data_IF_132442727469
#
_entry.id   IF_132442727469
#
_cell.length_a   1.000
_cell.length_b   1.000
_cell.length_c   1.000
_cell.angle_alpha   90.00
_cell.angle_beta   90.00
_cell.angle_gamma   90.00
#
_symmetry.space_group_name_H-M   'P 1'
#
loop_
_entity.id
_entity.type
_entity.pdbx_description
1 polymer ?
#
# COMPACT_ATOMS: atom_id res chain seq x y z
N UNK A 1 1.77 -22.30 2.15
CA UNK A 1 2.02 -22.15 0.65
C UNK A 1 1.60 -21.20 -0.14
N UNK A 2 1.75 -21.21 -1.29
CA UNK A 2 1.40 -20.10 -1.81
C UNK A 2 0.21 -20.02 -2.14
N UNK A 3 -1.11 -21.62 -2.21
CA UNK A 3 -1.91 -21.69 -2.00
C UNK A 3 -2.89 -20.79 -1.19
N UNK A 4 -2.56 -21.24 0.18
CA UNK A 4 -2.88 -20.42 1.14
C UNK A 4 -2.43 -18.99 0.95
N UNK A 5 -1.56 -18.34 0.93
CA UNK A 5 -0.84 -16.75 0.64
C UNK A 5 -2.04 -16.15 -0.41
N UNK A 6 -2.15 -16.91 -1.25
CA UNK A 6 -3.33 -16.69 -2.28
C UNK A 6 -4.90 -16.36 -2.22
N UNK A 7 -5.12 -17.13 -0.77
CA UNK A 7 -6.30 -17.25 -0.47
C UNK A 7 -6.75 -15.65 0.23
N UNK A 8 -5.53 -15.38 1.10
CA UNK A 8 -5.48 -14.13 1.91
C UNK A 8 -5.54 -12.81 0.85
N UNK A 9 -4.72 -12.85 -0.47
CA UNK A 9 -5.01 -11.77 -1.34
C UNK A 9 -6.02 -12.27 -2.25
N UNK A 10 -6.97 -13.12 -1.81
CA UNK A 10 -8.54 -12.90 -2.86
C UNK A 10 -8.10 -13.25 -4.46
N UNK A 11 -6.77 -14.20 -4.51
CA UNK A 11 -6.55 -14.60 -6.02
C UNK A 11 -6.24 -16.10 -5.99
N UNK A 12 -6.77 -17.06 -5.50
CA UNK A 12 -7.01 -18.43 -5.89
C UNK A 12 -7.41 -18.83 -7.00
N UNK A 13 -7.82 -18.12 -7.75
CA UNK A 13 -8.63 -18.80 -9.08
C UNK A 13 -7.68 -18.59 -9.67
N UNK A 14 -6.79 -17.58 -9.77
CA UNK A 14 -5.79 -17.61 -10.96
C UNK A 14 -4.41 -18.36 -10.47
N UNK A 15 -4.15 -19.10 -9.65
CA UNK A 15 -3.39 -19.26 -9.58
C UNK A 15 -2.51 -20.28 -10.75
N UNK A 16 -3.32 -20.96 -11.44
CA UNK A 16 -2.77 -21.81 -12.45
C UNK A 16 -2.25 -20.95 -14.16
N UNK A 17 -2.42 -19.49 -13.80
CA UNK A 17 -2.25 -18.89 -14.61
C UNK A 17 -0.54 -18.62 -14.74
N UNK A 18 -0.05 -17.89 -15.83
CA UNK A 18 1.11 -16.67 -16.08
C UNK A 18 0.94 -15.62 -15.48
N UNK A 19 1.97 -14.86 -14.74
CA UNK A 19 1.81 -13.92 -14.55
C UNK A 19 1.68 -12.72 -16.03
N UNK A 20 1.92 -12.98 -16.50
CA UNK A 20 1.64 -12.13 -18.37
C UNK A 20 0.01 -12.50 -18.77
N UNK A 21 -0.46 -13.43 -18.53
CA UNK A 21 -1.76 -13.48 -18.63
C UNK A 21 -2.76 -12.55 -17.41
N UNK A 22 -2.54 -12.11 -16.73
CA UNK A 22 -3.56 -11.65 -15.70
C UNK A 22 -3.23 -9.91 -16.04
N UNK A 23 -4.45 -9.09 -15.41
CA UNK A 23 -4.68 -7.54 -15.39
C UNK A 23 -3.23 -7.01 -14.49
N UNK A 24 -2.91 -5.84 -14.74
CA UNK A 24 -2.41 -4.52 -13.91
C UNK A 24 -2.09 -5.00 -11.98
N UNK A 25 -4.00 -5.45 -11.67
CA UNK A 25 -4.28 -5.47 -10.24
C UNK A 25 -3.81 -7.09 -9.89
N UNK A 26 -4.09 -7.68 -10.88
CA UNK A 26 -3.93 -8.84 -10.05
C UNK A 26 -2.33 -9.47 -10.44
N UNK A 27 -1.65 -9.32 -11.06
CA UNK A 27 -0.25 -8.97 -11.36
C UNK A 27 0.15 -8.58 -9.90
N UNK A 28 -0.22 -7.30 -9.63
CA UNK A 28 0.43 -7.10 -8.14
C UNK A 28 -0.40 -7.73 -7.04
N UNK A 29 -1.43 -8.35 -6.88
CA UNK A 29 -1.50 -9.24 -6.13
C UNK A 29 -0.67 -10.44 -5.97
N UNK A 30 -0.61 -10.98 -7.59
CA UNK A 30 0.66 -11.80 -7.57
C UNK A 30 2.17 -11.72 -6.69
N UNK A 31 2.31 -10.68 -7.09
CA UNK A 31 3.83 -10.21 -6.20
C UNK A 31 3.22 -10.18 -4.87
N UNK A 32 2.81 -9.39 -4.18
CA UNK A 32 2.26 -9.34 -2.70
C UNK A 32 2.08 -11.22 -2.25
N UNK A 33 1.27 -11.61 -2.81
CA UNK A 33 1.41 -13.61 -2.62
C UNK A 33 2.59 -13.65 -2.69
N UNK A 34 3.32 -13.85 -3.44
CA UNK A 34 4.54 -14.12 -3.75
C UNK A 34 5.71 -13.64 -2.37
N UNK A 35 5.80 -12.63 -2.35
CA UNK A 35 6.15 -11.73 -1.01
C UNK A 35 6.03 -12.90 0.51
N UNK A 36 4.59 -12.66 0.35
CA UNK A 36 3.91 -13.11 1.78
C UNK A 36 4.35 -14.68 1.95
N UNK A 37 4.70 -15.67 0.34
CA UNK A 37 4.89 -16.96 0.70
C UNK A 37 6.28 -17.24 1.28
N UNK A 38 7.19 -16.13 1.54
CA UNK A 38 8.37 -16.64 1.81
C UNK A 38 8.68 -15.82 3.56
N UNK A 39 7.12 -15.93 4.29
CA UNK A 39 6.84 -15.71 5.32
C UNK A 39 7.69 -14.08 6.27
N UNK A 40 7.87 -13.12 6.05
CA UNK A 40 8.28 -12.13 5.83
C UNK A 40 8.49 -11.51 6.99
N UNK A 41 9.23 -10.54 7.60
CA UNK A 41 8.47 -9.85 8.75
C UNK A 41 8.02 -8.44 8.48
N UNK A 42 8.21 -7.52 7.45
CA UNK A 42 8.04 -6.72 6.37
C UNK A 42 8.14 -6.85 5.35
N UNK A 43 6.65 -6.48 4.78
CA UNK A 43 6.92 -6.15 3.12
C UNK A 43 7.28 -4.63 2.92
N UNK A 44 7.73 -4.23 1.96
CA UNK A 44 7.63 -2.70 1.58
C UNK A 44 7.26 -2.79 -0.06
N UNK A 45 5.98 -1.87 0.04
CA UNK A 45 5.55 -1.68 -0.88
C UNK A 45 5.71 -0.41 -1.36
N UNK A 46 6.16 0.05 -3.40
CA UNK A 46 6.87 1.02 -3.58
C UNK A 46 5.87 1.57 -4.79
N UNK A 47 4.87 2.24 -3.98
CA UNK A 47 4.18 2.87 -5.08
C UNK A 47 2.76 1.82 -5.56
N UNK A 48 2.46 0.83 -4.86
CA UNK A 48 1.72 -0.57 -5.64
C UNK A 48 0.34 0.06 -6.24
N UNK A 49 0.09 0.95 -6.80
CA UNK A 49 -1.37 1.70 -6.77
C UNK A 49 -1.55 2.42 -8.65
N UNK A 50 0.37 3.06 -8.41
CA UNK A 50 0.63 4.23 -9.37
C UNK A 50 0.69 4.03 -10.82
N UNK A 51 0.44 2.72 -11.18
CA UNK A 51 -0.46 2.86 -12.96
C UNK A 51 -1.45 2.09 -12.52
N UNK A 52 -2.18 1.32 -11.81
CA UNK A 52 -3.36 0.99 -11.91
C UNK A 52 -4.14 2.04 -12.02
N UNK A 53 -5.59 1.53 -13.10
CA UNK A 53 -7.12 2.57 -13.00
C UNK A 53 -7.58 2.65 -11.28
N UNK A 54 -8.79 3.30 -11.26
CA UNK A 54 -9.39 3.76 -9.88
C UNK A 54 -9.33 2.19 -9.41
N UNK A 55 -10.34 1.28 -10.21
CA UNK A 55 -11.15 0.36 -9.71
C UNK A 55 -9.81 -0.73 -8.91
N UNK A 56 -9.10 -0.99 -9.69
CA UNK A 56 -7.82 -1.83 -9.79
C UNK A 56 -7.46 -1.29 -8.02
N UNK A 57 -6.61 0.08 -8.32
CA UNK A 57 -6.17 0.66 -7.21
C UNK A 57 -7.17 0.18 -5.91
N UNK A 58 -8.88 0.27 -5.81
CA UNK A 58 -9.66 0.39 -5.23
C UNK A 58 -9.42 -1.51 -4.73
N UNK A 59 -9.35 -2.18 -5.61
CA UNK A 59 -8.72 -3.89 -5.13
C UNK A 59 -7.18 -3.89 -4.31
N UNK A 60 -6.63 -3.43 -4.93
CA UNK A 60 -5.48 -3.49 -4.26
C UNK A 60 -5.36 -3.12 -2.82
N UNK A 61 -5.75 -1.39 -2.74
CA UNK A 61 -5.51 -1.12 -0.92
C UNK A 61 -6.47 -1.98 -0.56
N UNK A 62 -7.40 -3.05 -0.77
CA UNK A 62 -7.98 -3.63 0.24
C UNK A 62 -7.42 -4.54 0.62
N UNK A 63 -6.37 -5.46 -0.31
CA UNK A 63 -5.41 -6.16 0.07
C UNK A 63 -5.27 -5.68 1.07
N UNK A 64 -4.00 -4.41 0.94
CA UNK A 64 -3.28 -4.10 1.47
C UNK A 64 -3.75 -3.89 2.99
N UNK A 65 -4.85 -3.10 3.10
CA UNK A 65 -6.01 -2.74 4.51
C UNK A 65 -5.89 -4.30 5.16
N UNK A 66 -6.49 -5.32 4.76
CA UNK A 66 -6.83 -6.68 4.79
C UNK A 66 -5.12 -7.36 5.73
N UNK A 67 -4.40 -7.02 5.29
CA UNK A 67 -2.76 -7.33 6.01
C UNK A 67 -2.58 -6.39 7.11
N UNK A 68 -2.51 -5.27 6.93
CA UNK A 68 -2.54 -4.30 8.15
C UNK A 68 -3.30 -4.74 9.64
N UNK A 69 -4.95 -5.18 9.17
CA UNK A 69 -5.94 -5.66 10.23
C UNK A 69 -5.15 -7.12 10.55
N UNK A 70 -4.20 -7.44 9.86
CA UNK A 70 -3.59 -9.22 10.04
C UNK A 70 -2.57 -8.47 11.27
N UNK A 71 -2.17 -7.12 11.33
CA UNK A 71 -0.87 -7.41 12.16
C UNK A 71 0.45 -6.95 10.69
N UNK A 72 0.28 -7.15 10.19
CA UNK A 72 1.76 -7.43 8.92
C UNK A 72 2.26 -6.11 9.23
N UNK A 73 3.29 -5.60 9.11
CA UNK A 73 3.99 -5.01 9.37
C UNK A 73 4.67 -4.35 8.13
N UNK A 74 4.58 -3.20 7.41
CA UNK A 74 4.50 -2.52 6.13
C UNK A 74 5.38 -1.14 6.19
N UNK A 75 5.98 -0.95 5.03
CA UNK A 75 6.28 -0.18 4.51
C UNK A 75 5.93 0.52 3.54
N UNK A 76 5.10 1.41 2.92
CA UNK A 76 3.99 1.87 2.06
C UNK A 76 4.76 3.12 1.24
N UNK A 77 5.43 3.08 0.42
CA UNK A 77 5.41 4.49 -0.17
C UNK A 77 4.23 4.37 -1.17
N UNK A 78 3.38 5.77 -1.26
CA UNK A 78 1.99 6.35 -1.93
C UNK A 78 1.76 7.31 -1.78
N UNK A 79 1.13 7.88 -2.58
CA UNK A 79 0.02 8.89 -2.84
C UNK A 79 -1.41 9.07 -2.69
N UNK A 80 -1.76 7.20 -2.55
CA UNK A 80 -3.00 7.55 -1.64
C UNK A 80 -3.37 7.67 -0.29
N UNK A 81 -3.39 9.11 0.18
CA UNK A 81 -3.29 9.68 1.24
C UNK A 81 -4.76 9.43 1.97
N UNK A 82 -6.13 9.05 1.87
CA UNK A 82 -7.08 8.38 2.21
C UNK A 82 -6.85 6.82 3.14
N UNK A 83 -5.95 6.24 1.97
CA UNK A 83 -5.48 4.84 2.61
C UNK A 83 -3.99 5.10 4.00
N UNK A 84 -3.40 6.34 3.47
CA UNK A 84 -2.69 6.41 4.68
C UNK A 84 -2.89 7.04 6.16
N UNK A 85 -4.08 7.92 5.84
CA UNK A 85 -4.76 8.41 7.11
C UNK A 85 -5.50 7.58 7.72
N UNK A 86 -6.16 6.34 7.03
CA UNK A 86 -6.91 5.05 7.64
C UNK A 86 -6.26 4.05 8.29
N UNK A 87 -5.04 3.73 7.66
CA UNK A 87 -4.45 2.26 8.17
C UNK A 87 -3.44 2.70 8.74
N UNK A 88 -2.56 3.65 8.70
CA UNK A 88 -0.81 4.03 8.84
C UNK A 88 -0.85 4.27 10.18
N UNK A 89 -0.21 3.95 11.12
CA UNK A 89 -0.24 4.24 12.71
C UNK A 89 1.46 5.11 13.16
N UNK A 90 2.19 5.17 11.44
CA UNK A 90 2.97 5.90 11.15
C UNK A 90 3.10 6.83 10.17
N UNK A 91 3.12 8.08 9.59
CA UNK A 91 3.16 8.59 8.59
C UNK A 91 4.71 9.69 8.39
N UNK A 92 5.43 9.45 7.50
CA UNK A 92 6.46 10.18 7.56
C UNK A 92 6.62 10.60 5.86
N UNK A 93 6.93 12.02 5.97
CA UNK A 93 6.67 12.87 5.04
C UNK A 93 8.29 12.89 4.39
N UNK A 94 8.82 12.96 3.10
CA UNK A 94 9.87 13.42 3.17
C UNK A 94 9.97 14.57 1.33
N UNK A 95 10.84 15.02 1.71
CA UNK A 95 11.14 16.07 0.32
C UNK A 95 12.14 16.59 0.55
N UNK A 96 13.21 16.49 -0.66
CA UNK A 96 14.71 16.92 -0.87
C UNK A 96 15.21 15.80 -0.62
N UNK A 97 15.13 14.24 -0.24
CA UNK A 97 15.74 13.56 0.16
C UNK A 97 15.65 13.70 1.80
N UNK A 98 14.99 14.28 2.54
CA UNK A 98 14.98 14.12 4.07
C UNK A 98 13.42 14.27 4.55
N UNK A 99 13.84 13.36 6.39
CA UNK A 99 12.66 13.46 6.57
C UNK A 99 12.44 15.05 7.23
N UNK A 100 11.12 14.98 6.31
CA UNK A 100 10.48 16.78 7.02
C UNK A 100 9.69 16.51 8.29
N UNK A 101 8.85 15.02 8.23
CA UNK A 101 7.96 15.62 9.49
C UNK A 101 7.86 13.91 9.46
N UNK A 102 7.75 13.59 11.00
CA UNK A 102 7.59 12.01 11.21
C UNK A 102 6.71 11.83 12.70
N UNK A 103 5.35 11.27 12.27
CA UNK A 103 3.81 11.77 13.30
C UNK A 103 2.97 11.07 12.98
N UNK A 104 2.21 10.65 14.09
CA UNK A 104 1.07 9.97 13.66
C UNK A 104 0.37 10.32 12.97
N UNK A 105 -0.60 9.80 12.08
CA UNK A 105 -1.56 10.08 10.80
C UNK A 105 -2.39 11.46 11.24
N UNK A 106 -2.91 11.08 12.65
CA UNK A 106 -3.89 11.94 13.07
C UNK A 106 -3.07 13.26 13.29
N UNK A 107 -2.13 13.63 13.35
CA UNK A 107 -1.18 14.64 14.00
C UNK A 107 -0.99 15.58 12.32
N UNK A 108 -0.34 14.47 11.42
CA UNK A 108 0.07 14.81 9.98
C UNK A 108 -0.55 15.26 9.45
N UNK A 109 -1.74 14.78 9.33
CA UNK A 109 -2.76 15.09 8.27
C UNK A 109 -4.27 16.13 8.35
N UNK A 110 -4.03 16.60 10.33
CA UNK A 110 -5.04 17.54 10.38
C UNK A 110 -4.23 19.10 11.22
N UNK A 111 -2.29 19.00 10.99
CA UNK A 111 -2.06 19.65 11.47
C UNK A 111 -0.09 19.81 10.49
N UNK A 112 -0.25 19.85 9.21
CA UNK A 112 0.69 19.57 8.28
C UNK A 112 1.58 20.80 8.98
N UNK A 113 2.88 20.45 8.90
CA UNK A 113 3.89 21.74 9.22
C UNK A 113 4.53 22.16 7.93
N UNK A 114 5.03 21.43 7.53
CA UNK A 114 5.88 22.03 6.17
C UNK A 114 5.02 22.64 4.83
N UNK A 115 5.12 23.91 4.24
CA UNK A 115 4.50 24.21 3.32
C UNK A 115 4.50 23.43 2.21
N UNK A 116 5.37 22.55 1.58
CA UNK A 116 4.98 21.34 0.83
C UNK A 116 4.05 20.48 0.42
N UNK A 117 3.89 20.30 1.94
CA UNK A 117 3.16 18.85 2.70
C UNK A 117 1.90 19.41 2.47
N UNK A 118 1.60 20.40 3.40
CA UNK A 118 0.36 21.86 3.10
C UNK A 118 -0.41 21.48 1.56
N UNK A 119 0.49 22.21 0.62
CA UNK A 119 0.16 22.41 -0.65
C UNK A 119 -0.09 21.30 -1.06
N UNK A 120 0.35 19.94 -0.59
CA UNK A 120 0.04 18.83 -1.64
C UNK A 120 -0.89 18.26 -0.83
N UNK A 121 -1.27 18.26 0.44
CA UNK A 121 -2.39 17.81 1.14
C UNK A 121 -4.17 18.51 0.56
N UNK A 122 -3.60 19.52 0.74
CA UNK A 122 -5.17 20.30 -0.12
C UNK A 122 -5.43 20.52 -1.30
N UNK A 123 -4.58 19.42 -2.17
CA UNK A 123 -4.86 19.29 -3.60
C UNK A 123 -5.38 17.71 -3.48
N UNK A 124 -4.67 16.68 -2.26
CA UNK A 124 -5.00 15.43 -2.60
C UNK A 124 -6.83 15.04 -1.56
N UNK A 125 -6.60 16.08 -0.84
CA UNK A 125 -7.90 15.61 0.30
C UNK A 125 -8.92 16.72 0.35
#
# INVERSE_FOLDING_TARGET
SVRRVARIVKIGMFMDRYPSELSGGQQQRVAIARALASDPEIIYFDEPTSALDPELTGEVLAVMRQLAEEGMTMLVVTHEMGFAREVSNRVIFIDEGRIQEDEPPQELFSNPKHPRLKAFLSRML
#
